data_IF_928623278486
#
_entry.id   IF_928623278486
#
_cell.length_a   1.000
_cell.length_b   1.000
_cell.length_c   1.000
_cell.angle_alpha   90.00
_cell.angle_beta   90.00
_cell.angle_gamma   90.00
#
_symmetry.space_group_name_H-M   'P 1'
#
loop_
_entity.id
_entity.type
_entity.pdbx_description
1 polymer ?
#
# COMPACT_ATOMS: atom_id res chain seq x y z
N UNK A 1 11.31 -5.00 -6.15
CA UNK A 1 10.40 -5.49 -6.34
C UNK A 1 9.77 -6.72 -5.22
N UNK A 2 9.94 -8.07 -5.63
CA UNK A 2 9.91 -8.96 -5.28
C UNK A 2 10.34 -9.00 -3.53
N UNK A 3 10.86 -8.61 -3.06
CA UNK A 3 11.26 -8.51 -1.46
C UNK A 3 9.99 -7.23 -0.90
N UNK A 4 9.38 -6.58 -1.57
CA UNK A 4 8.69 -5.45 -0.51
C UNK A 4 7.18 -6.23 -0.99
N UNK A 5 7.05 -7.62 -1.75
CA UNK A 5 5.82 -8.00 -1.96
C UNK A 5 5.76 -9.88 -1.49
N UNK A 6 6.82 -9.92 -0.85
CA UNK A 6 6.77 -11.20 -0.12
C UNK A 6 6.27 -11.79 0.95
N UNK A 7 5.33 -10.26 1.45
CA UNK A 7 4.56 -10.70 2.68
C UNK A 7 3.17 -10.48 2.21
N UNK A 8 2.59 -9.89 0.57
CA UNK A 8 1.50 -9.60 0.38
C UNK A 8 0.76 -10.49 -0.08
N UNK A 9 1.05 -12.19 0.72
CA UNK A 9 0.42 -13.11 0.59
C UNK A 9 0.49 -13.67 1.68
N UNK A 10 -1.26 -14.12 2.05
CA UNK A 10 -1.45 -14.63 3.79
C UNK A 10 -1.11 -16.24 3.61
N UNK A 11 -1.48 -16.83 2.32
CA UNK A 11 -1.67 -18.44 2.25
C UNK A 11 -1.11 -18.63 1.15
N UNK A 12 -0.09 -19.42 1.02
CA UNK A 12 0.53 -20.09 -0.24
C UNK A 12 -0.04 -21.45 -0.10
N UNK A 13 -0.50 -21.79 -1.86
CA UNK A 13 -0.78 -23.37 -1.82
C UNK A 13 0.67 -24.35 -1.51
N UNK A 14 0.33 -25.50 -0.51
CA UNK A 14 1.73 -25.98 -0.36
C UNK A 14 2.29 -26.85 -1.47
N UNK A 15 1.82 -26.69 -2.61
CA UNK A 15 2.03 -27.80 -3.77
C UNK A 15 2.66 -26.78 -5.15
N UNK A 16 3.05 -25.62 -4.37
CA UNK A 16 3.78 -24.54 -5.55
C UNK A 16 4.79 -24.09 -4.86
N UNK A 17 6.25 -23.23 -5.41
CA UNK A 17 6.84 -23.09 -4.54
C UNK A 17 6.44 -21.40 -4.59
N UNK A 18 6.80 -21.93 -3.14
CA UNK A 18 6.13 -20.05 -2.45
C UNK A 18 6.88 -18.52 -3.15
N UNK A 19 7.94 -18.66 -4.30
CA UNK A 19 8.14 -17.47 -5.07
C UNK A 19 7.52 -17.06 -6.13
N UNK A 20 6.68 -18.51 -6.46
CA UNK A 20 5.76 -18.26 -7.93
C UNK A 20 4.55 -17.10 -7.41
N UNK A 21 4.06 -17.41 -6.33
CA UNK A 21 3.04 -16.42 -6.11
C UNK A 21 3.60 -14.87 -5.90
N UNK A 22 4.74 -15.08 -5.50
CA UNK A 22 5.51 -13.32 -5.47
C UNK A 22 5.58 -13.00 -7.05
N UNK A 23 6.18 -14.38 -7.83
CA UNK A 23 6.60 -14.01 -8.96
C UNK A 23 5.63 -13.34 -9.94
N UNK A 24 4.14 -13.61 -9.96
CA UNK A 24 2.61 -13.22 -10.68
C UNK A 24 2.44 -12.15 -9.58
N UNK A 25 3.12 -11.39 -8.53
CA UNK A 25 2.44 -10.62 -8.09
C UNK A 25 3.51 -9.36 -8.25
N UNK A 26 4.68 -9.62 -8.84
CA UNK A 26 5.44 -8.53 -9.69
C UNK A 26 4.78 -8.13 -10.74
N UNK A 27 4.48 -9.70 -11.46
CA UNK A 27 4.08 -9.03 -13.24
C UNK A 27 3.00 -8.47 -13.13
N UNK A 28 1.59 -8.96 -12.13
CA UNK A 28 0.59 -7.88 -11.97
C UNK A 28 1.33 -6.47 -11.90
N UNK A 29 1.75 -6.25 -10.94
CA UNK A 29 2.38 -4.61 -10.66
C UNK A 29 2.80 -4.43 -11.83
N UNK A 30 3.93 -5.04 -12.65
CA UNK A 30 4.63 -4.06 -13.77
C UNK A 30 3.49 -4.44 -14.70
N UNK A 31 2.51 -4.98 -14.94
CA UNK A 31 1.70 -4.50 -15.82
C UNK A 31 0.96 -3.73 -15.56
N UNK A 32 0.12 -3.14 -14.19
CA UNK A 32 -0.90 -2.34 -13.84
C UNK A 32 0.45 -0.69 -13.61
N UNK A 33 1.39 -0.52 -13.11
CA UNK A 33 2.06 0.39 -13.09
C UNK A 33 3.27 0.78 -14.25
N UNK A 34 3.52 -0.37 -14.94
CA UNK A 34 4.96 -0.39 -15.88
C UNK A 34 4.15 0.68 -17.25
N UNK A 35 4.24 1.83 -17.12
CA UNK A 35 3.81 2.66 -18.44
C UNK A 35 4.72 2.38 -19.81
N UNK A 36 6.03 2.69 -19.13
CA UNK A 36 6.66 2.63 -20.43
C UNK A 36 7.27 1.31 -20.86
N UNK A 37 7.06 0.24 -20.20
CA UNK A 37 6.97 -1.00 -20.34
C UNK A 37 8.74 -1.37 -20.26
N UNK A 38 9.84 -0.51 -19.46
CA UNK A 38 10.78 -0.70 -19.41
C UNK A 38 11.56 -1.75 -18.35
N UNK A 39 10.42 -2.60 -17.68
CA UNK A 39 10.36 -3.36 -16.61
C UNK A 39 10.62 -2.88 -15.52
N UNK A 40 10.88 -1.33 -15.08
CA UNK A 40 11.17 -0.78 -13.64
C UNK A 40 9.59 -0.15 -13.53
N UNK A 41 9.69 0.33 -12.70
CA UNK A 41 8.61 1.29 -11.60
C UNK A 41 9.52 3.08 -12.04
N UNK A 42 9.24 3.78 -12.46
CA UNK A 42 9.73 5.30 -12.27
C UNK A 42 8.74 6.03 -11.28
N UNK A 43 9.16 6.99 -10.88
CA UNK A 43 8.58 8.21 -10.23
C UNK A 43 7.32 8.47 -11.17
N UNK A 44 7.49 8.47 -12.48
CA UNK A 44 5.88 9.02 -13.45
C UNK A 44 5.16 7.83 -13.59
N UNK A 45 5.94 6.85 -13.77
CA UNK A 45 5.16 5.56 -13.61
C UNK A 45 3.87 5.08 -12.19
N UNK A 46 4.45 5.54 -11.43
CA UNK A 46 3.87 5.35 -10.00
C UNK A 46 2.85 6.21 -9.43
N UNK A 47 3.19 7.88 -10.08
CA UNK A 47 2.27 8.65 -9.64
C UNK A 47 1.08 8.83 -10.56
N UNK A 48 1.28 8.12 -12.18
CA UNK A 48 0.40 8.04 -13.07
C UNK A 48 -0.52 6.95 -12.53
N UNK A 49 -0.69 5.86 -12.14
CA UNK A 49 -0.64 4.63 -11.67
C UNK A 49 -1.76 4.89 -10.49
N UNK A 50 -0.81 5.68 -9.46
CA UNK A 50 -1.79 5.96 -8.28
C UNK A 50 -2.86 7.03 -8.53
N UNK A 51 -2.65 8.37 -8.94
CA UNK A 51 -3.63 8.64 -9.23
C UNK A 51 -4.99 7.94 -9.99
N UNK A 52 -4.78 7.39 -11.16
CA UNK A 52 -5.75 6.45 -11.58
C UNK A 52 -6.44 5.00 -10.44
N UNK A 53 -5.68 5.00 -9.97
CA UNK A 53 -6.28 4.09 -9.07
C UNK A 53 -5.48 4.18 -7.73
N UNK A 54 -6.47 4.86 -6.76
CA UNK A 54 -5.53 5.13 -5.61
C UNK A 54 -4.96 3.91 -4.69
N UNK A 55 -5.81 2.79 -4.78
CA UNK A 55 -5.62 1.63 -4.03
C UNK A 55 -3.89 1.30 -4.33
N UNK A 56 -3.27 1.59 -5.21
CA UNK A 56 -1.75 1.51 -5.81
C UNK A 56 -1.29 2.02 -4.86
N UNK A 57 -1.21 3.12 -4.12
CA UNK A 57 -1.07 4.04 -3.28
C UNK A 57 0.20 3.31 -2.14
N UNK A 58 -0.35 2.45 -1.50
CA UNK A 58 0.48 1.02 -0.70
C UNK A 58 0.55 -0.15 -1.41
N UNK A 59 0.55 -0.51 -2.28
CA UNK A 59 0.57 -1.81 -3.22
C UNK A 59 1.86 -2.37 -2.44
N UNK A 60 2.50 -1.76 -2.53
CA UNK A 60 4.21 -2.06 -1.66
C UNK A 60 4.09 -2.62 -0.01
N UNK A 61 2.79 -2.46 0.91
CA UNK A 61 2.65 -2.79 1.85
C UNK A 61 2.46 -1.21 2.28
N UNK A 62 1.69 -1.11 3.86
CA UNK A 62 1.15 -0.16 4.50
C UNK A 62 2.35 0.43 5.07
N UNK A 63 2.39 1.86 4.75
CA UNK A 63 3.30 2.61 5.00
C UNK A 63 2.83 4.52 5.49
N UNK A 64 1.30 4.41 5.42
CA UNK A 64 0.60 5.46 5.97
C UNK A 64 -0.28 4.85 7.20
N UNK A 65 -0.56 6.03 8.91
CA UNK A 65 -1.17 5.38 9.60
C UNK A 65 -2.56 4.53 8.65
N UNK A 66 -3.17 3.67 9.87
CA UNK A 66 -4.49 3.12 9.64
C UNK A 66 -5.66 4.20 10.40
N UNK A 67 -6.69 4.28 9.88
CA UNK A 67 -8.09 5.56 10.18
C UNK A 67 -7.89 5.39 11.46
N UNK A 68 -7.19 3.93 12.31
CA UNK A 68 -7.98 3.68 14.00
C UNK A 68 -6.68 4.77 14.58
N UNK A 69 -5.77 4.70 13.93
CA UNK A 69 -4.64 5.76 14.22
C UNK A 69 -4.22 6.56 13.84
N UNK A 70 -5.40 7.12 13.03
CA UNK A 70 -5.19 8.63 12.68
C UNK A 70 -6.29 9.21 13.78
N UNK A 71 -7.67 8.39 13.45
CA UNK A 71 -8.01 8.95 14.76
C UNK A 71 -8.12 9.39 15.68
N UNK A 72 -7.60 8.26 16.47
CA UNK A 72 -6.59 8.39 18.21
C UNK A 72 -5.93 9.69 18.26
N UNK A 73 -4.87 9.78 17.19
CA UNK A 73 -3.85 10.89 17.15
C UNK A 73 -4.59 12.55 16.96
N UNK A 74 -5.59 12.21 15.85
CA UNK A 74 -6.67 13.50 15.94
C UNK A 74 -7.25 14.34 17.44
N UNK A 75 -7.80 12.82 17.68
CA UNK A 75 -8.50 13.47 18.89
C UNK A 75 -7.96 13.43 20.31
N UNK A 76 -6.74 12.86 20.44
CA UNK A 76 -5.32 13.64 20.96
C UNK A 76 -4.89 14.91 21.00
N UNK A 77 -4.48 15.49 19.49
CA UNK A 77 -3.55 16.41 19.61
C UNK A 77 -4.68 17.49 19.39
N UNK A 78 -6.18 17.84 18.62
CA UNK A 78 -6.87 18.64 18.17
C UNK A 78 -7.97 18.70 19.44
N UNK A 79 -7.84 18.03 20.54
CA UNK A 79 -8.71 18.44 21.56
C UNK A 79 -8.87 19.70 21.89
N UNK A 80 -10.08 20.00 21.83
CA UNK A 80 -10.22 21.68 22.12
C UNK A 80 -10.24 21.79 23.80
N UNK A 81 -9.50 22.46 24.14
CA UNK A 81 -9.14 22.71 25.83
C UNK A 81 -10.74 23.11 26.74
N UNK A 82 -11.60 23.74 25.68
CA UNK A 82 -12.99 24.78 25.55
C UNK A 82 -13.84 23.59 25.97
N UNK A 83 -13.49 22.30 25.70
CA UNK A 83 -15.22 21.00 25.63
C UNK A 83 -15.16 20.86 26.22
N UNK A 84 -14.55 20.84 27.84
CA UNK A 84 -14.87 20.75 28.97
C UNK A 84 -15.81 21.48 29.85
N UNK A 85 -16.11 22.71 29.55
CA UNK A 85 -16.65 23.62 29.93
C UNK A 85 -18.58 23.53 29.91
N UNK A 86 -19.44 22.60 29.18
CA UNK A 86 -20.46 22.34 28.90
C UNK A 86 -20.51 20.73 29.15
N UNK A 87 -20.62 19.97 30.43
CA UNK A 87 -20.99 19.03 30.71
C UNK A 87 -20.71 19.17 32.28
#
# INVERSE_FOLDING_TARGET
MFHMLKNSLLKQPSEEDPDEGIKDLVEITLKKMDHDHDGKLSFSDYEQAVREETLLLEAFGPCLPDPKSQMEFEAHVFKDPNEFIDM
#
